data_IF_551380029195
#
_entry.id   IF_551380029195
#
_cell.length_a   1.000
_cell.length_b   1.000
_cell.length_c   1.000
_cell.angle_alpha   90.00
_cell.angle_beta   90.00
_cell.angle_gamma   90.00
#
_symmetry.space_group_name_H-M   'P 1'
#
loop_
_entity.id
_entity.type
_entity.pdbx_description
1 polymer ?
#
# COMPACT_ATOMS: atom_id res chain seq x y z
N UNK A 1 -43.52 11.79 -5.11
CA UNK A 1 -42.74 10.65 -5.72
C UNK A 1 -41.75 10.63 -6.10
N UNK A 2 -40.86 12.14 -6.08
CA UNK A 2 -39.73 12.74 -5.75
C UNK A 2 -38.71 12.58 -4.80
N UNK A 3 -39.22 12.19 -3.24
CA UNK A 3 -38.17 11.56 -2.99
C UNK A 3 -37.30 10.10 -2.11
N UNK A 4 -38.44 9.51 -3.09
CA UNK A 4 -38.34 7.71 -3.19
C UNK A 4 -36.75 7.44 -4.07
N UNK A 5 -36.99 8.19 -5.13
CA UNK A 5 -35.64 7.93 -6.01
C UNK A 5 -34.51 8.96 -5.38
N UNK A 6 -34.32 9.86 -4.73
CA UNK A 6 -33.34 9.94 -3.76
C UNK A 6 -33.03 9.59 -2.59
N UNK A 7 -33.93 8.62 -1.85
CA UNK A 7 -33.56 7.85 -0.61
C UNK A 7 -32.72 6.89 -1.59
N UNK A 8 -33.67 6.23 -2.86
CA UNK A 8 -32.68 5.14 -3.54
C UNK A 8 -31.48 5.43 -3.74
N UNK A 9 -31.47 6.44 -4.38
CA UNK A 9 -29.54 7.06 -4.90
C UNK A 9 -29.01 6.72 -3.89
N UNK A 10 -29.28 7.34 -2.33
CA UNK A 10 -28.37 7.66 -1.57
C UNK A 10 -28.22 6.37 -0.74
N UNK A 11 -28.84 5.73 -1.06
CA UNK A 11 -28.39 3.72 -0.47
C UNK A 11 -27.60 3.06 -1.23
N UNK A 12 -28.33 3.13 -2.73
CA UNK A 12 -26.84 2.70 -3.77
C UNK A 12 -25.90 3.84 -3.59
N UNK A 13 -25.85 4.91 -3.17
CA UNK A 13 -24.17 5.46 -3.04
C UNK A 13 -23.40 5.18 -1.95
N UNK A 14 -24.61 4.90 -0.44
CA UNK A 14 -23.98 4.24 0.70
C UNK A 14 -23.18 2.79 0.47
N UNK A 15 -24.04 1.88 -0.09
CA UNK A 15 -23.80 0.83 -0.33
C UNK A 15 -22.50 0.27 -1.02
N UNK A 16 -22.03 1.19 -2.13
CA UNK A 16 -20.97 1.42 -2.99
C UNK A 16 -19.49 2.04 -2.36
N UNK A 17 -20.01 2.88 -1.46
CA UNK A 17 -19.13 3.82 -0.46
C UNK A 17 -18.74 2.51 0.60
N UNK A 18 -19.37 1.88 1.24
CA UNK A 18 -18.91 0.54 2.19
C UNK A 18 -18.38 -0.83 1.72
N UNK A 19 -18.64 -0.91 -0.13
CA UNK A 19 -18.06 -2.08 -0.63
C UNK A 19 -16.87 -1.39 -0.82
N UNK A 20 -16.66 -0.02 -1.29
CA UNK A 20 -14.86 0.35 -1.91
C UNK A 20 -14.25 0.76 -0.48
N UNK A 21 -14.78 0.46 1.03
CA UNK A 21 -14.32 0.56 2.11
C UNK A 21 -13.65 -0.84 2.21
N UNK A 22 -14.22 -1.66 1.78
CA UNK A 22 -13.58 -3.34 1.77
C UNK A 22 -12.62 -3.26 0.87
N UNK A 23 -13.11 -3.08 -0.02
CA UNK A 23 -12.07 -3.07 -1.38
C UNK A 23 -10.43 -2.46 -0.95
N UNK A 24 -9.61 -3.59 -0.50
CA UNK A 24 -8.32 -2.87 -0.37
C UNK A 24 -8.22 -2.75 1.45
N UNK A 25 -8.60 -3.19 1.98
CA UNK A 25 -8.68 -4.12 3.33
C UNK A 25 -7.99 -5.44 3.04
N UNK A 26 -6.73 -5.17 3.50
CA UNK A 26 -6.03 -6.59 3.45
C UNK A 26 -6.62 -7.15 4.73
N UNK A 27 -7.03 -8.79 4.39
CA UNK A 27 -8.12 -9.35 5.79
C UNK A 27 -6.60 -9.87 6.07
N UNK A 28 -5.34 -9.57 6.02
CA UNK A 28 -4.09 -10.41 6.82
C UNK A 28 -4.01 -10.55 8.06
N UNK A 29 -5.12 -10.41 8.62
CA UNK A 29 -5.37 -10.60 10.41
C UNK A 29 -4.62 -10.00 11.31
N UNK A 30 -3.34 -9.16 10.47
CA UNK A 30 -2.23 -8.19 11.20
C UNK A 30 -2.64 -7.18 11.96
N UNK A 31 -2.44 -6.92 12.89
CA UNK A 31 -2.79 -5.71 13.98
C UNK A 31 -2.35 -4.27 13.01
N UNK A 32 -2.62 -3.02 13.56
CA UNK A 32 -1.90 -1.71 13.09
C UNK A 32 -0.59 -1.64 13.14
N UNK A 33 -0.09 -2.17 14.47
CA UNK A 33 1.28 -2.65 14.84
C UNK A 33 1.86 -3.38 13.87
N UNK A 34 1.68 -4.45 13.60
CA UNK A 34 2.44 -5.29 13.10
C UNK A 34 2.29 -5.11 11.41
N UNK A 35 1.47 -4.29 11.18
CA UNK A 35 1.28 -3.64 9.67
C UNK A 35 2.57 -2.83 9.14
N UNK A 36 2.31 -1.85 10.41
CA UNK A 36 3.68 -0.74 10.44
C UNK A 36 5.10 -1.24 10.15
N UNK A 37 5.60 -2.77 11.17
CA UNK A 37 7.02 -3.43 11.59
C UNK A 37 6.97 -4.00 9.88
N UNK A 38 5.82 -4.53 9.88
CA UNK A 38 5.96 -5.30 8.31
C UNK A 38 6.62 -4.30 7.14
N UNK A 39 5.77 -3.02 6.96
CA UNK A 39 6.06 -2.07 5.91
C UNK A 39 7.59 -1.58 5.78
N UNK A 40 8.18 -0.96 7.59
CA UNK A 40 9.32 -0.72 7.63
C UNK A 40 10.52 -1.66 7.62
N UNK A 41 10.22 -2.80 8.21
CA UNK A 41 11.34 -4.04 7.49
C UNK A 41 11.08 -4.36 5.95
N UNK A 42 10.28 -4.30 4.83
CA UNK A 42 10.00 -4.25 3.50
C UNK A 42 11.33 -2.72 3.11
N UNK A 43 10.70 -1.23 4.00
CA UNK A 43 11.95 -0.34 3.53
C UNK A 43 12.87 -0.62 3.68
N UNK A 44 13.66 -0.74 4.73
CA UNK A 44 14.81 -1.54 5.47
C UNK A 44 15.38 -2.43 4.47
N UNK A 45 14.79 -3.55 3.80
CA UNK A 45 15.23 -4.18 2.98
C UNK A 45 15.70 -3.62 1.76
N UNK A 46 14.37 -2.77 1.06
CA UNK A 46 14.63 -1.87 -0.51
C UNK A 46 15.92 -1.39 0.02
N UNK A 47 16.31 -0.13 0.85
CA UNK A 47 17.09 0.26 1.19
C UNK A 47 18.36 -0.26 1.20
N UNK A 48 18.43 -1.47 1.87
CA UNK A 48 20.03 -1.86 1.47
C UNK A 48 20.13 -2.76 0.44
N UNK A 49 19.43 -3.34 0.03
CA UNK A 49 19.43 -3.76 -1.82
C UNK A 49 19.62 -2.82 -2.63
N UNK A 50 18.56 -1.58 -2.42
CA UNK A 50 19.44 -0.39 -3.47
C UNK A 50 21.16 0.06 -3.04
N UNK A 51 21.57 0.03 -1.65
CA UNK A 51 22.75 0.32 -1.67
C UNK A 51 24.09 -0.18 -1.53
N UNK A 52 23.53 -2.49 -1.95
CA UNK A 52 24.28 -3.45 -2.46
C UNK A 52 24.25 -3.15 -3.73
N UNK A 53 22.94 -2.94 -4.48
CA UNK A 53 23.49 -2.82 -6.08
C UNK A 53 23.91 -1.53 -6.49
N UNK A 54 23.86 -0.30 -5.66
CA UNK A 54 25.05 1.02 -6.12
C UNK A 54 26.52 0.63 -5.50
N UNK A 55 26.42 -0.50 -4.36
CA UNK A 55 27.95 -0.57 -3.97
C UNK A 55 28.50 -1.51 -4.93
N UNK A 56 27.80 -2.24 -5.38
CA UNK A 56 28.52 -3.51 -6.45
C UNK A 56 28.71 -2.23 -7.71
N UNK A 57 27.61 -1.70 -8.51
CA UNK A 57 27.67 -0.83 -9.62
C UNK A 57 29.04 0.16 -9.66
N UNK A 58 29.43 0.93 -8.12
CA UNK A 58 30.22 1.86 -8.09
C UNK A 58 31.69 1.20 -8.26
N UNK A 59 31.71 -0.03 -7.70
CA UNK A 59 32.94 -0.74 -7.40
C UNK A 59 33.71 -1.16 -8.83
N UNK A 60 32.82 -1.22 -10.01
CA UNK A 60 33.22 -1.33 -11.11
C UNK A 60 33.41 -0.35 -12.09
N UNK A 61 33.50 0.71 -11.51
CA UNK A 61 34.31 2.85 -12.18
C UNK A 61 35.02 3.07 -11.36
N UNK A 62 35.41 2.27 -10.44
CA UNK A 62 36.52 3.05 -9.69
C UNK A 62 37.81 2.38 -9.91
N UNK A 63 38.36 1.23 -10.56
CA UNK A 63 39.34 0.17 -10.98
C UNK A 63 40.12 0.21 -11.43
N UNK A 64 39.36 1.09 -12.86
CA UNK A 64 40.19 1.65 -13.89
C UNK A 64 40.67 3.35 -14.38
N UNK A 65 42.12 3.01 -13.67
CA UNK A 65 42.60 4.93 -13.54
C UNK A 65 44.00 3.93 -13.30
#
# INVERSE_FOLDING_TARGET
MTRGNQRDLARAKNLKKQSEKQKGKRDDGLTVEQRKQRDAEVMREKQKKKEDANASGSKAASGSR
#
